data_IF_611035022038
#
_entry.id   IF_611035022038
#
_cell.length_a   1.000
_cell.length_b   1.000
_cell.length_c   1.000
_cell.angle_alpha   90.00
_cell.angle_beta   90.00
_cell.angle_gamma   90.00
#
_symmetry.space_group_name_H-M   'P 1'
#
loop_
_entity.id
_entity.type
_entity.pdbx_description
1 polymer ?
#
# COMPACT_ATOMS: atom_id res chain seq x y z
N UNK A 1 0.61 8.58 5.34
CA UNK A 1 -1.04 9.13 4.85
C UNK A 1 -1.01 7.78 3.56
N UNK A 2 0.14 6.87 3.37
CA UNK A 2 0.02 5.65 2.48
C UNK A 2 -1.29 4.76 2.94
N UNK A 3 -1.14 4.57 4.68
CA UNK A 3 -2.21 3.85 5.65
C UNK A 3 -3.29 3.84 5.34
N UNK A 4 -3.95 5.43 5.35
CA UNK A 4 -5.24 5.65 4.76
C UNK A 4 -5.93 4.72 4.02
N UNK A 5 -5.36 5.18 2.60
CA UNK A 5 -5.56 4.95 1.40
C UNK A 5 -5.95 3.16 1.30
N UNK A 6 -4.54 2.48 1.48
CA UNK A 6 -4.48 0.86 1.81
C UNK A 6 -5.48 0.35 2.94
N UNK A 7 -5.84 1.11 3.72
CA UNK A 7 -7.53 0.89 5.17
C UNK A 7 -8.47 1.07 3.88
N UNK A 8 -8.29 2.24 3.76
CA UNK A 8 -9.90 2.04 2.63
C UNK A 8 -10.53 1.26 1.67
N UNK A 9 -9.26 0.20 1.27
CA UNK A 9 -9.16 -0.47 -0.10
C UNK A 9 -9.46 -2.08 0.80
N UNK A 10 -8.76 -2.15 1.77
CA UNK A 10 -9.06 -3.64 2.52
C UNK A 10 -10.25 -3.40 3.78
N UNK A 11 -10.31 -2.57 4.65
CA UNK A 11 -11.22 -2.38 5.17
C UNK A 11 -12.43 -1.86 5.25
N UNK A 12 -12.53 -0.84 4.41
CA UNK A 12 -13.98 -0.02 3.89
C UNK A 12 -13.27 1.20 4.19
N UNK A 13 -14.02 2.23 3.50
CA UNK A 13 -13.62 3.77 3.78
C UNK A 13 -14.36 4.33 5.15
N UNK A 14 -12.86 4.80 6.15
CA UNK A 14 -13.94 4.87 7.82
C UNK A 14 -14.29 5.97 7.67
N UNK A 15 -14.62 7.21 6.38
CA UNK A 15 -15.29 8.50 6.56
C UNK A 15 -16.39 8.00 5.93
N UNK A 16 -16.95 6.76 5.66
CA UNK A 16 -18.43 5.89 5.14
C UNK A 16 -18.69 6.94 3.78
N UNK A 17 -17.57 7.58 3.07
CA UNK A 17 -18.18 8.74 2.16
C UNK A 17 -17.51 8.05 0.69
N UNK A 18 -18.22 7.43 0.03
CA UNK A 18 -17.70 6.93 -1.64
C UNK A 18 -18.40 5.70 -1.47
N UNK A 19 -17.75 4.94 -2.87
CA UNK A 19 -18.32 3.84 -3.54
C UNK A 19 -18.01 2.49 -2.59
N UNK A 20 -16.59 2.87 -1.39
CA UNK A 20 -16.22 1.87 -1.02
C UNK A 20 -16.80 2.23 0.81
N UNK A 21 -17.37 3.02 1.02
CA UNK A 21 -18.41 3.50 2.52
C UNK A 21 -18.96 1.55 3.31
N UNK A 22 -18.08 0.90 3.71
CA UNK A 22 -18.52 -0.36 4.34
C UNK A 22 -18.80 -1.40 3.39
N UNK A 23 -17.92 -1.01 2.47
CA UNK A 23 -17.29 -2.87 1.52
C UNK A 23 -16.01 -3.15 1.56
N UNK A 24 -15.76 -3.75 2.45
CA UNK A 24 -13.88 -4.17 2.34
C UNK A 24 -14.17 -5.28 1.48
N UNK A 25 -13.02 -4.92 0.41
CA UNK A 25 -12.72 -5.73 -0.61
C UNK A 25 -11.70 -6.49 -0.10
N UNK A 26 -11.31 -6.35 0.83
CA UNK A 26 -10.07 -7.81 1.51
C UNK A 26 -8.92 -7.90 0.22
N UNK A 27 -8.98 -6.32 -0.35
CA UNK A 27 -8.04 -7.23 -1.31
C UNK A 27 -6.17 -6.95 -0.48
N UNK A 28 -5.47 -7.52 -1.70
CA UNK A 28 -3.94 -7.37 -1.40
C UNK A 28 -3.22 -6.10 -1.62
N UNK A 29 -3.04 -5.33 -1.02
CA UNK A 29 -2.54 -3.93 -1.05
C UNK A 29 -0.77 -3.87 -0.65
N UNK A 30 0.17 -3.13 -1.62
CA UNK A 30 1.57 -3.02 -1.69
C UNK A 30 1.49 -1.97 -1.98
N UNK A 31 2.70 -0.71 -1.16
CA UNK A 31 3.55 0.36 -1.77
C UNK A 31 4.36 0.19 -2.58
N UNK A 32 4.45 1.10 -3.53
CA UNK A 32 5.19 0.99 -4.81
C UNK A 32 6.54 0.74 -4.33
N UNK A 33 6.74 0.80 -2.89
CA UNK A 33 8.49 0.82 -2.12
C UNK A 33 8.78 -0.22 -2.13
N UNK A 34 7.75 -1.15 -1.86
CA UNK A 34 7.70 -2.63 -1.19
C UNK A 34 8.70 -3.26 -2.24
N UNK A 35 9.73 -4.14 -1.71
CA UNK A 35 10.66 -4.69 -2.84
C UNK A 35 10.16 -6.06 -3.06
N UNK A 36 8.99 -6.62 -3.29
CA UNK A 36 8.54 -7.43 -4.04
C UNK A 36 7.34 -6.70 -5.21
N UNK A 37 7.24 -5.36 -4.71
CA UNK A 37 6.37 -4.45 -5.95
C UNK A 37 8.08 -4.15 -6.87
N UNK A 38 9.41 -3.55 -6.14
CA UNK A 38 10.20 -2.62 -7.15
C UNK A 38 10.79 -3.94 -7.83
N UNK A 39 10.62 -5.30 -7.78
CA UNK A 39 11.42 -6.08 -8.51
C UNK A 39 10.26 -6.55 -9.41
N UNK A 40 9.25 -5.90 -9.83
CA UNK A 40 8.09 -6.23 -11.13
C UNK A 40 7.98 -4.77 -11.99
N UNK A 41 8.79 -4.09 -11.55
CA UNK A 41 8.87 -2.61 -12.44
C UNK A 41 10.50 -2.39 -12.83
N UNK A 42 10.28 -1.86 -14.59
CA UNK A 42 11.69 -1.70 -14.73
C UNK A 42 12.74 -0.70 -13.88
N UNK A 43 13.71 -0.89 -14.11
CA UNK A 43 14.76 -0.35 -12.85
C UNK A 43 15.02 1.15 -13.13
N UNK A 44 15.12 1.32 -14.40
CA UNK A 44 15.31 2.48 -15.07
C UNK A 44 14.39 3.43 -14.95
N UNK A 45 12.83 2.97 -15.11
CA UNK A 45 11.35 3.78 -14.73
C UNK A 45 11.50 3.90 -13.60
N UNK A 46 11.88 2.97 -12.80
CA UNK A 46 11.48 3.19 -11.21
C UNK A 46 12.59 4.12 -9.95
N UNK A 47 14.03 4.14 -10.71
CA UNK A 47 14.82 5.21 -10.00
C UNK A 47 14.53 6.65 -10.26
N UNK A 48 14.06 6.92 -11.58
CA UNK A 48 13.64 8.09 -12.35
C UNK A 48 12.27 8.72 -11.46
N UNK A 49 11.41 7.74 -11.31
CA UNK A 49 10.26 8.21 -11.19
C UNK A 49 9.76 8.27 -9.31
N UNK A 50 10.87 7.43 -8.50
CA UNK A 50 10.91 6.93 -7.70
C UNK A 50 11.70 6.89 -6.23
N UNK A 51 13.02 6.78 -7.43
CA UNK A 51 14.39 6.65 -6.61
C UNK A 51 14.69 7.57 -5.41
N UNK A 52 14.14 9.00 -5.91
CA UNK A 52 14.36 10.68 -5.31
C UNK A 52 13.37 10.36 -3.91
N UNK A 53 12.48 9.92 -4.04
CA UNK A 53 11.46 9.67 -2.68
C UNK A 53 11.92 8.65 -1.78
N UNK A 54 12.36 7.26 -2.77
CA UNK A 54 12.69 6.07 -1.96
C UNK A 54 13.99 6.21 -0.87
N UNK A 55 15.00 7.21 -1.17
CA UNK A 55 15.97 7.83 -0.23
C UNK A 55 15.24 8.82 0.80
N UNK A 56 13.89 9.46 0.92
CA UNK A 56 13.50 10.02 1.73
C UNK A 56 12.25 9.81 2.61
N UNK A 57 12.14 8.46 2.19
CA UNK A 57 10.68 7.99 2.91
C UNK A 57 11.32 7.10 3.65
N UNK A 58 10.18 6.38 4.77
CA UNK A 58 10.97 5.32 5.76
C UNK A 58 10.56 4.31 4.99
N UNK A 59 11.22 3.71 4.25
CA UNK A 59 10.37 2.14 3.58
C UNK A 59 10.44 1.06 4.28
N UNK A 60 10.78 1.15 5.69
CA UNK A 60 10.65 -0.23 6.35
C UNK A 60 9.56 0.05 7.29
N UNK A 61 9.67 1.03 7.66
CA UNK A 61 8.26 1.88 8.64
C UNK A 61 7.02 1.53 7.31
N UNK A 62 7.11 1.82 6.50
CA UNK A 62 5.72 1.91 5.19
C UNK A 62 5.59 0.52 5.05
N UNK A 63 6.73 -0.43 5.25
CA UNK A 63 6.43 -2.27 4.68
C UNK A 63 5.82 -2.52 5.80
N UNK A 64 6.24 -1.82 7.16
CA UNK A 64 5.80 -2.64 8.51
C UNK A 64 4.23 -1.89 8.23
N UNK A 65 4.04 -0.94 8.20
CA UNK A 65 2.73 -0.67 8.32
C UNK A 65 1.60 -1.41 7.11
N UNK A 66 2.02 -1.48 5.82
CA UNK A 66 1.27 -1.94 4.81
C UNK A 66 1.20 -3.77 5.54
N UNK A 67 2.37 -4.31 6.22
CA UNK A 67 2.01 -5.83 6.39
C UNK A 67 1.03 -5.69 7.39
N UNK A 68 1.05 -5.04 8.68
CA UNK A 68 0.03 -5.11 9.56
C UNK A 68 -1.33 -4.91 8.82
N UNK A 69 -2.04 -4.08 8.00
CA UNK A 69 -2.88 -3.79 7.32
C UNK A 69 -3.38 -5.04 6.18
N UNK A 70 -2.47 -5.75 5.79
CA UNK A 70 -2.66 -6.61 5.10
C UNK A 70 -2.46 -8.07 6.13
N UNK A 71 -2.01 -7.71 7.12
CA UNK A 71 -2.44 -9.12 8.37
C UNK A 71 -3.64 -9.65 8.62
N UNK A 72 -4.26 -8.08 8.84
CA UNK A 72 -5.29 -7.55 10.05
C UNK A 72 -6.21 -7.84 8.97
N UNK A 73 -6.96 -7.52 7.61
CA UNK A 73 -7.75 -7.02 6.77
C UNK A 73 -8.05 -7.70 5.08
N UNK A 74 -6.81 -8.31 5.14
CA UNK A 74 -6.58 -9.03 3.74
C UNK A 74 -7.26 -10.55 3.63
N UNK A 75 -8.12 -10.81 2.90
CA UNK A 75 -9.09 -11.99 3.10
C UNK A 75 -8.87 -12.97 2.05
N UNK A 76 -7.21 -12.82 1.45
CA UNK A 76 -7.16 -13.89 0.28
C UNK A 76 -5.26 -14.09 0.64
N UNK A 77 -4.59 -14.26 1.95
CA UNK A 77 -3.65 -14.55 1.87
C UNK A 77 -3.35 -16.15 1.58
#
# INVERSE_FOLDING_TARGET
>A
AAGLAAETVTAGDPTFAGPLAGVELGLLVYHVVEEECKEQFDADVYDEQVGMMEMVLDVDEIAEEMNDIRSDYCKFL
#
